data_IF_280855974709
#
_entry.id   IF_280855974709
#
_cell.length_a   1.000
_cell.length_b   1.000
_cell.length_c   1.000
_cell.angle_alpha   90.00
_cell.angle_beta   90.00
_cell.angle_gamma   90.00
#
_symmetry.space_group_name_H-M   'P 1'
#
loop_
_entity.id
_entity.type
_entity.pdbx_description
1 polymer ?
#
# COMPACT_ATOMS: atom_id res chain seq x y z
N UNK A 1 40.43 -8.85 -21.35
CA UNK A 1 38.77 -9.12 -21.76
C UNK A 1 38.39 -9.35 -20.27
N UNK A 2 37.18 -8.75 -20.30
CA UNK A 2 36.23 -8.87 -19.04
C UNK A 2 35.06 -9.86 -19.66
N UNK A 3 35.13 -10.72 -19.24
CA UNK A 3 34.14 -12.24 -19.92
C UNK A 3 32.63 -11.98 -18.65
N UNK A 4 31.86 -11.17 -19.14
CA UNK A 4 30.51 -11.36 -18.64
C UNK A 4 30.04 -12.68 -18.54
N UNK A 5 29.63 -12.85 -17.47
CA UNK A 5 28.92 -14.49 -17.41
C UNK A 5 27.59 -13.87 -16.59
N UNK A 6 26.28 -14.45 -16.80
CA UNK A 6 25.51 -14.16 -16.58
C UNK A 6 24.67 -15.68 -15.90
N UNK A 7 24.85 -15.55 -14.35
CA UNK A 7 24.38 -16.58 -13.68
C UNK A 7 22.78 -16.56 -13.75
N UNK A 8 22.28 -17.65 -14.02
CA UNK A 8 20.77 -17.37 -14.01
C UNK A 8 20.40 -18.39 -12.97
N UNK A 9 19.37 -17.48 -12.52
CA UNK A 9 18.68 -18.27 -10.85
C UNK A 9 17.49 -18.97 -11.55
N UNK A 10 16.69 -19.73 -10.62
CA UNK A 10 15.43 -20.43 -11.17
C UNK A 10 14.22 -19.30 -11.76
N UNK A 11 14.15 -18.15 -11.28
CA UNK A 11 13.51 -16.81 -11.39
C UNK A 11 13.75 -15.88 -12.13
N UNK A 12 13.62 -16.07 -13.53
CA UNK A 12 13.63 -15.11 -14.84
C UNK A 12 12.82 -15.41 -15.34
N UNK A 13 12.58 -13.97 -16.39
CA UNK A 13 11.11 -13.48 -16.81
C UNK A 13 12.00 -13.63 -18.58
N UNK A 14 11.20 -14.44 -19.44
CA UNK A 14 11.84 -14.81 -20.71
C UNK A 14 10.25 -13.85 -21.59
N UNK A 15 11.40 -12.83 -22.07
CA UNK A 15 10.05 -11.67 -23.07
C UNK A 15 10.44 -11.53 -24.27
N UNK A 16 9.95 -10.76 -25.20
CA UNK A 16 10.49 -10.62 -26.50
C UNK A 16 11.32 -9.36 -26.52
N UNK A 17 12.51 -9.45 -27.29
CA UNK A 17 13.12 -8.25 -27.41
C UNK A 17 12.88 -6.93 -28.28
N UNK A 18 11.20 -6.80 -28.65
CA UNK A 18 11.14 -5.42 -29.14
C UNK A 18 11.54 -4.36 -28.56
N UNK A 19 11.08 -4.40 -27.34
CA UNK A 19 11.04 -2.72 -26.83
C UNK A 19 12.73 -3.05 -26.24
N UNK A 20 13.16 -3.93 -25.98
CA UNK A 20 14.91 -3.73 -25.64
C UNK A 20 15.22 -3.41 -26.84
N UNK A 21 15.24 -3.51 -27.87
CA UNK A 21 15.95 -3.72 -29.42
C UNK A 21 15.44 -1.90 -29.61
N UNK A 22 14.12 -1.28 -29.68
CA UNK A 22 13.78 -0.24 -29.76
C UNK A 22 14.45 0.73 -29.12
N UNK A 23 15.15 1.41 -30.31
CA UNK A 23 16.12 3.35 -30.11
C UNK A 23 15.35 4.16 -29.42
N UNK A 24 13.87 4.00 -30.04
CA UNK A 24 12.94 5.37 -29.13
C UNK A 24 12.48 5.42 -28.30
N UNK A 25 12.44 4.34 -27.51
CA UNK A 25 12.41 3.93 -26.24
C UNK A 25 14.03 4.58 -25.38
N UNK A 26 13.13 5.00 -23.90
CA UNK A 26 13.98 5.44 -23.01
C UNK A 26 14.31 4.24 -22.24
N UNK A 27 15.57 4.34 -21.66
CA UNK A 27 16.29 2.87 -20.78
C UNK A 27 15.34 3.06 -19.52
N UNK A 28 14.37 3.85 -18.73
CA UNK A 28 13.15 4.10 -17.85
C UNK A 28 11.95 3.43 -18.99
N UNK A 29 11.88 3.68 -19.80
CA UNK A 29 10.23 3.18 -20.73
C UNK A 29 10.46 1.63 -21.20
N UNK A 30 11.36 1.38 -21.36
CA UNK A 30 12.19 -0.40 -21.22
C UNK A 30 12.33 -0.91 -19.80
N UNK A 31 13.01 -0.47 -18.99
CA UNK A 31 12.95 -1.15 -17.69
C UNK A 31 11.19 -1.44 -17.09
N UNK A 32 10.79 0.03 -17.11
CA UNK A 32 9.06 -0.27 -16.75
C UNK A 32 8.69 -1.09 -17.67
N UNK A 33 8.14 -1.44 -18.99
CA UNK A 33 7.68 -2.51 -19.80
C UNK A 33 8.37 -3.74 -19.61
N UNK A 34 9.80 -3.88 -19.63
CA UNK A 34 10.17 -5.32 -18.78
C UNK A 34 9.44 -5.43 -17.31
N UNK A 35 9.43 -4.97 -16.33
CA UNK A 35 8.70 -5.18 -15.41
C UNK A 35 7.53 -5.33 -15.35
N UNK A 36 6.64 -4.47 -15.67
CA UNK A 36 5.54 -4.70 -16.28
C UNK A 36 4.91 -5.72 -16.59
N UNK A 37 5.86 -6.70 -17.80
CA UNK A 37 5.89 -7.96 -18.04
C UNK A 37 6.02 -9.46 -17.41
N UNK A 38 6.78 -8.85 -16.48
CA UNK A 38 7.60 -9.79 -15.37
C UNK A 38 6.44 -10.05 -13.60
N UNK A 39 5.14 -8.87 -13.81
CA UNK A 39 4.60 -8.69 -13.04
C UNK A 39 3.17 -10.43 -13.27
N UNK A 40 2.14 -10.89 -12.40
CA UNK A 40 0.93 -11.09 -12.41
C UNK A 40 -0.10 -10.53 -13.07
N UNK A 41 -1.07 -11.31 -13.76
CA UNK A 41 -2.15 -10.51 -14.22
C UNK A 41 -3.17 -9.24 -13.22
N UNK A 42 -2.91 -9.65 -11.88
CA UNK A 42 -3.60 -9.68 -10.94
C UNK A 42 -2.75 -8.10 -9.98
N UNK A 43 -1.84 -8.02 -10.41
CA UNK A 43 -0.90 -7.00 -10.28
C UNK A 43 -1.91 -5.36 -10.27
N UNK A 44 -1.80 -4.35 -9.69
CA UNK A 44 -1.87 -2.89 -9.28
C UNK A 44 -1.09 -2.30 -10.55
N UNK A 45 -1.59 -2.66 -12.02
CA UNK A 45 -0.71 -1.30 -12.77
C UNK A 45 -1.17 -0.30 -12.65
N UNK A 46 -1.40 0.70 -11.59
CA UNK A 46 -1.70 1.99 -11.40
C UNK A 46 0.07 2.64 -11.37
N UNK A 47 -0.26 4.07 -11.68
CA UNK A 47 0.91 4.64 -11.67
C UNK A 47 1.28 5.05 -10.49
N UNK A 48 0.70 4.45 -9.15
CA UNK A 48 1.25 4.57 -7.62
C UNK A 48 1.52 2.79 -7.82
N UNK A 49 1.33 2.32 -7.90
CA UNK A 49 1.08 0.44 -7.91
C UNK A 49 2.60 0.05 -8.36
N UNK A 50 3.13 1.11 -9.73
CA UNK A 50 3.84 0.91 -10.25
C UNK A 50 5.06 1.98 -9.77
N UNK A 51 4.88 2.59 -9.45
CA UNK A 51 5.90 4.00 -8.58
C UNK A 51 6.32 2.72 -6.93
N UNK A 52 5.48 2.35 -6.33
CA UNK A 52 5.68 1.58 -5.28
C UNK A 52 6.84 0.69 -5.28
N UNK A 53 6.83 -0.09 -6.66
CA UNK A 53 8.26 -0.77 -7.04
C UNK A 53 9.19 -0.48 -7.38
N UNK A 54 9.35 0.50 -7.59
CA UNK A 54 10.19 1.14 -8.95
C UNK A 54 11.08 2.45 -7.96
N UNK A 55 12.23 2.52 -7.82
CA UNK A 55 13.01 3.74 -7.21
C UNK A 55 12.67 5.11 -7.63
N UNK A 56 12.25 5.33 -9.10
CA UNK A 56 11.88 6.29 -9.82
C UNK A 56 10.10 6.77 -8.52
N UNK A 57 10.17 8.12 -8.71
CA UNK A 57 9.24 8.92 -8.47
C UNK A 57 7.96 8.60 -9.28
N UNK A 58 6.60 8.82 -8.70
CA UNK A 58 5.24 8.58 -9.18
C UNK A 58 5.29 9.66 -10.93
N UNK A 59 5.74 10.76 -10.92
CA UNK A 59 5.95 11.70 -12.00
C UNK A 59 7.02 10.96 -13.11
N UNK A 60 8.20 10.31 -12.61
CA UNK A 60 8.69 9.21 -13.19
C UNK A 60 8.55 8.17 -14.18
N UNK A 61 7.49 7.77 -13.66
CA UNK A 61 6.85 6.62 -14.02
C UNK A 61 5.67 7.32 -15.07
N UNK A 62 5.17 8.63 -14.09
CA UNK A 62 3.45 9.13 -15.72
C UNK A 62 4.17 9.26 -16.76
N UNK A 63 5.76 9.49 -16.92
CA UNK A 63 6.54 9.98 -17.92
C UNK A 63 6.45 8.80 -18.72
N UNK A 64 6.93 7.92 -17.77
CA UNK A 64 7.34 6.62 -18.89
C UNK A 64 5.82 5.98 -19.76
N UNK A 65 5.04 6.07 -18.69
CA UNK A 65 3.96 5.12 -19.20
C UNK A 65 2.98 6.03 -20.46
N UNK A 66 3.31 7.42 -20.35
CA UNK A 66 3.07 8.13 -21.86
C UNK A 66 3.79 7.91 -22.82
N UNK A 67 5.16 7.54 -22.51
CA UNK A 67 6.00 7.12 -23.84
C UNK A 67 5.89 6.10 -23.89
N UNK A 68 5.36 4.90 -23.52
CA UNK A 68 4.88 3.57 -23.77
C UNK A 68 3.56 3.94 -24.66
N UNK A 69 2.64 4.54 -24.22
CA UNK A 69 1.73 4.42 -24.59
C UNK A 69 1.93 5.47 -25.93
N UNK A 70 2.80 6.33 -26.53
CA UNK A 70 2.74 6.89 -27.70
C UNK A 70 3.56 5.54 -28.74
N UNK A 71 4.35 5.11 -27.90
CA UNK A 71 4.98 4.28 -28.86
C UNK A 71 4.17 3.01 -29.24
N UNK A 72 3.09 2.49 -28.97
CA UNK A 72 2.08 1.78 -28.92
C UNK A 72 1.92 0.32 -27.78
N UNK A 73 3.26 0.67 -27.05
CA UNK A 73 3.19 -0.27 -26.22
C UNK A 73 2.08 -0.99 -25.13
N UNK A 74 1.28 0.36 -24.73
CA UNK A 74 0.51 0.19 -23.73
C UNK A 74 -0.88 1.03 -24.47
N UNK A 75 -1.98 0.57 -24.14
CA UNK A 75 -3.58 1.33 -24.23
C UNK A 75 -4.15 1.30 -23.15
N UNK A 76 -4.78 2.29 -22.88
CA UNK A 76 -5.51 2.87 -22.10
C UNK A 76 -7.34 2.88 -22.74
N UNK A 77 -7.78 2.38 -21.82
CA UNK A 77 -9.26 2.11 -22.07
C UNK A 77 -10.04 2.56 -20.68
N UNK A 78 -10.80 3.92 -21.25
CA UNK A 78 -11.71 3.95 -19.80
C UNK A 78 -13.35 3.81 -19.95
N UNK A 79 -13.51 2.54 -18.98
CA UNK A 79 -14.33 2.41 -18.80
C UNK A 79 -16.24 2.95 -18.40
N UNK A 80 -16.94 2.68 -18.88
CA UNK A 80 -18.12 3.65 -18.51
C UNK A 80 -18.99 2.89 -18.00
N UNK A 81 -19.42 3.08 -16.68
CA UNK A 81 -20.61 2.42 -15.53
C UNK A 81 -22.18 2.97 -16.57
N UNK A 82 -22.95 1.89 -16.49
CA UNK A 82 -24.56 2.05 -17.00
C UNK A 82 -25.10 3.03 -16.99
N UNK A 83 -24.85 4.00 -15.92
CA UNK A 83 -25.17 4.91 -15.27
C UNK A 83 -25.10 6.22 -15.73
N UNK A 84 -24.15 6.40 -17.00
CA UNK A 84 -23.19 7.15 -17.62
C UNK A 84 -22.12 7.93 -16.47
N UNK A 85 -22.05 7.34 -15.38
CA UNK A 85 -20.25 7.83 -14.81
C UNK A 85 -19.51 6.97 -15.11
N UNK A 86 -18.12 7.97 -15.12
CA UNK A 86 -16.84 7.52 -15.18
C UNK A 86 -16.40 6.65 -14.67
N UNK A 87 -16.41 5.60 -15.19
CA UNK A 87 -15.47 4.22 -14.72
C UNK A 87 -14.36 4.30 -14.65
N UNK A 88 -13.79 2.60 -14.22
CA UNK A 88 -12.11 2.46 -13.83
C UNK A 88 -11.42 2.64 -15.20
N UNK A 89 -10.44 2.75 -14.94
CA UNK A 89 -9.23 3.02 -16.49
C UNK A 89 -8.88 1.09 -16.48
N UNK A 90 -8.29 0.70 -17.40
CA UNK A 90 -8.20 -0.52 -18.00
C UNK A 90 -6.95 -0.20 -18.58
N UNK A 91 -5.98 -0.66 -18.37
CA UNK A 91 -4.56 -0.86 -18.89
C UNK A 91 -4.31 -1.91 -19.47
N UNK A 92 -3.72 -1.88 -20.90
CA UNK A 92 -3.56 -3.16 -21.87
C UNK A 92 -2.19 -3.06 -22.39
N UNK A 93 -1.22 -4.24 -21.69
CA UNK A 93 0.57 -3.95 -21.58
C UNK A 93 0.53 -4.69 -23.49
N UNK A 94 1.63 -4.77 -24.48
CA UNK A 94 1.26 -5.57 -25.51
C UNK A 94 2.76 -5.32 -25.15
N UNK A 95 3.18 -6.65 -25.84
CA UNK A 95 4.90 -7.08 -25.90
C UNK A 95 5.28 -7.10 -27.33
N UNK A 96 4.56 -6.18 -28.02
CA UNK A 96 5.22 -5.45 -29.68
C UNK A 96 4.46 -4.37 -29.67
N UNK A 97 4.02 -3.48 -30.37
CA UNK A 97 3.50 -2.09 -30.81
C UNK A 97 2.51 -2.20 -31.36
N UNK A 98 1.91 -1.86 -30.99
CA UNK A 98 -0.13 -1.77 -31.95
C UNK A 98 -0.03 -0.38 -32.09
N UNK A 99 -0.76 -0.44 -33.12
CA UNK A 99 -0.39 1.43 -34.59
C UNK A 99 -1.70 1.79 -33.29
N UNK A 100 -1.63 2.90 -33.13
CA UNK A 100 -2.47 3.30 -32.26
C UNK A 100 -3.25 4.41 -33.49
N UNK A 101 -3.60 4.48 -34.42
CA UNK A 101 -4.07 4.70 -35.54
C UNK A 101 -5.32 4.88 -35.64
N UNK A 102 -5.91 3.99 -34.57
CA UNK A 102 -7.68 3.53 -34.67
C UNK A 102 -8.37 3.91 -33.11
N UNK A 103 -7.71 4.41 -31.90
CA UNK A 103 -8.71 4.23 -30.84
C UNK A 103 -8.49 5.84 -30.80
N UNK A 104 -9.53 6.53 -31.34
CA UNK A 104 -10.13 8.07 -31.37
C UNK A 104 -9.75 8.53 -29.61
N UNK A 105 -9.66 10.10 -29.98
CA UNK A 105 -10.14 11.28 -28.89
C UNK A 105 -10.03 10.66 -27.41
N UNK A 106 -8.73 10.87 -27.06
CA UNK A 106 -9.02 11.19 -25.35
C UNK A 106 -8.95 12.59 -25.77
N UNK A 107 -10.22 13.28 -24.65
CA UNK A 107 -10.63 14.52 -24.68
C UNK A 107 -9.89 15.78 -23.97
N UNK A 108 -8.56 16.06 -25.04
CA UNK A 108 -7.49 17.57 -24.81
C UNK A 108 -9.13 18.55 -23.71
N UNK A 109 -9.23 18.50 -22.77
CA UNK A 109 -9.28 19.51 -21.53
C UNK A 109 -8.57 20.72 -21.95
N UNK A 110 -9.46 21.99 -23.02
CA UNK A 110 -8.75 23.26 -23.32
C UNK A 110 -9.22 23.37 -22.13
N UNK A 111 -8.35 24.53 -21.12
CA UNK A 111 -7.98 25.33 -20.26
C UNK A 111 -9.02 26.08 -20.24
N UNK A 112 -9.90 26.76 -19.72
CA UNK A 112 -10.65 27.70 -19.72
C UNK A 112 -9.50 28.83 -19.75
N UNK A 113 -9.62 29.81 -20.94
CA UNK A 113 -9.16 31.07 -20.29
C UNK A 113 -9.61 31.94 -19.30
N UNK A 114 -9.20 32.19 -18.34
CA UNK A 114 -9.58 33.40 -17.65
C UNK A 114 -9.40 34.64 -18.49
N UNK A 115 -10.58 35.23 -18.77
CA UNK A 115 -10.51 36.49 -18.85
C UNK A 115 -10.54 37.44 -17.91
N UNK A 116 -9.19 38.14 -18.39
CA UNK A 116 -9.14 39.12 -17.14
C UNK A 116 -9.97 40.18 -17.24
N UNK A 117 -10.90 40.85 -16.10
CA UNK A 117 -11.32 41.89 -16.10
C UNK A 117 -10.57 42.83 -15.98
N UNK A 118 -10.44 44.10 -17.28
CA UNK A 118 -10.10 45.34 -16.68
C UNK A 118 -10.72 45.91 -16.03
N UNK A 119 -9.52 46.29 -14.79
CA UNK A 119 -9.86 47.51 -14.01
C UNK A 119 -9.77 48.43 -13.99
N UNK A 120 -10.36 49.55 -14.72
CA UNK A 120 -9.74 51.06 -14.78
C UNK A 120 -9.34 51.28 -13.41
N UNK A 121 -8.34 52.52 -13.22
CA UNK A 121 -7.90 53.09 -11.68
C UNK A 121 -9.01 54.43 -11.91
N UNK A 122 -8.76 53.98 -10.71
CA UNK A 122 -8.91 55.82 -10.01
C UNK A 122 -7.54 56.47 -9.12
N UNK A 123 -7.81 57.32 -9.02
CA UNK A 123 -6.26 57.99 -8.28
C UNK A 123 -7.28 58.57 -7.47
N UNK A 124 -5.97 58.11 -6.35
CA UNK A 124 -6.06 59.27 -4.79
C UNK A 124 -6.98 60.27 -4.09
N UNK A 125 -6.60 59.69 -2.79
CA UNK A 125 -6.55 60.35 -1.45
C UNK A 125 -6.60 59.65 -0.27
N UNK A 126 -5.59 59.97 0.40
CA UNK A 126 -5.81 59.49 2.04
C UNK A 126 -6.95 60.76 2.48
N UNK A 127 -7.37 60.08 3.61
CA UNK A 127 -7.47 60.81 5.02
C UNK A 127 -7.03 59.72 6.30
N UNK A 128 -6.59 60.92 7.42
CA UNK A 128 -6.29 60.00 8.51
C UNK A 128 -7.12 59.33 9.76
N UNK A 129 -6.44 58.81 10.70
CA UNK A 129 -7.23 58.75 11.91
C UNK A 129 -8.11 57.52 12.55
N UNK A 130 -7.91 57.11 13.64
CA UNK A 130 -8.64 56.12 15.00
C UNK A 130 -8.83 55.09 15.35
N UNK A 131 -8.34 54.07 15.61
CA UNK A 131 -9.34 53.23 16.97
C UNK A 131 -10.03 54.35 17.88
N UNK A 132 -10.58 53.78 18.44
CA UNK A 132 -11.06 52.19 19.01
C UNK A 132 -12.47 51.23 19.53
N UNK A 133 -12.12 50.41 20.14
CA UNK A 133 -12.86 49.69 21.02
C UNK A 133 -13.98 49.00 20.69
N UNK A 134 -13.73 47.55 21.14
CA UNK A 134 -14.58 46.80 22.10
C UNK A 134 -15.48 45.84 21.38
N UNK A 135 -16.08 44.66 22.07
CA UNK A 135 -16.14 43.73 22.90
C UNK A 135 -16.59 41.73 22.65
N UNK A 136 -16.08 41.46 23.31
CA UNK A 136 -16.79 40.13 23.53
C UNK A 136 -17.79 39.39 22.66
N UNK A 137 -17.58 37.57 23.01
CA UNK A 137 -17.22 36.76 24.31
C UNK A 137 -16.97 35.46 23.38
N UNK A 138 -16.34 34.67 23.61
CA UNK A 138 -16.17 32.94 23.79
C UNK A 138 -17.81 31.83 23.56
N UNK A 139 -17.84 30.77 23.90
CA UNK A 139 -17.74 30.24 22.62
C UNK A 139 -18.44 28.85 22.40
N UNK A 140 -18.80 27.77 21.67
CA UNK A 140 -19.20 26.48 22.22
C UNK A 140 -20.26 25.82 20.62
N UNK A 141 -19.03 24.68 20.13
CA UNK A 141 -19.84 23.28 19.71
C UNK A 141 -20.96 23.68 19.01
N UNK A 142 -21.22 22.63 17.82
CA UNK A 142 -21.78 21.23 17.72
C UNK A 142 -21.26 20.55 16.33
N UNK A 143 -20.97 19.67 15.93
CA UNK A 143 -21.00 17.82 16.50
C UNK A 143 -22.00 17.41 14.65
N UNK A 144 -21.30 16.31 14.20
CA UNK A 144 -21.86 15.16 13.27
C UNK A 144 -21.66 15.03 12.06
N UNK A 145 -20.58 13.91 11.48
CA UNK A 145 -20.61 12.32 11.53
C UNK A 145 -21.64 12.03 9.85
N UNK A 146 -21.00 11.35 9.29
CA UNK A 146 -20.46 9.68 9.11
C UNK A 146 -19.81 9.40 7.91
N UNK A 147 -19.00 8.62 7.54
CA UNK A 147 -18.49 7.24 7.06
C UNK A 147 -18.74 7.11 5.86
N UNK A 148 -17.44 6.64 4.72
CA UNK A 148 -17.49 5.16 4.50
C UNK A 148 -16.23 5.19 3.50
N UNK A 149 -15.24 4.62 4.16
CA UNK A 149 -14.66 3.42 3.62
C UNK A 149 -14.64 2.84 2.36
N UNK A 150 -14.03 2.74 1.80
CA UNK A 150 -13.23 1.97 0.81
C UNK A 150 -11.61 1.61 1.33
N UNK A 151 -11.02 0.32 1.24
CA UNK A 151 -9.32 0.61 1.71
C UNK A 151 -9.21 -0.14 0.45
N UNK A 152 -7.60 0.38 0.47
CA UNK A 152 -6.95 -0.55 -0.43
C UNK A 152 -5.35 -0.15 0.12
N UNK A 153 -4.61 -0.79 0.38
CA UNK A 153 -3.59 -0.42 1.48
C UNK A 153 -2.28 -0.32 0.46
N UNK A 154 -0.97 0.89 0.06
CA UNK A 154 -0.12 0.40 -0.64
C UNK A 154 0.89 -0.20 0.06
N UNK A 155 1.79 -1.37 -0.19
CA UNK A 155 2.86 -1.67 0.43
C UNK A 155 3.74 -1.53 1.23
N UNK A 156 3.70 -0.57 2.60
CA UNK A 156 4.44 0.47 3.34
C UNK A 156 5.73 -0.26 3.65
N UNK A 157 6.11 -1.63 3.19
CA UNK A 157 7.04 -2.69 3.64
C UNK A 157 8.51 -2.34 3.68
N UNK A 158 9.38 -2.51 4.23
CA UNK A 158 10.58 -2.15 4.10
C UNK A 158 11.26 -3.49 2.93
N UNK A 159 12.35 -3.43 2.03
CA UNK A 159 12.45 -4.29 0.87
C UNK A 159 13.81 -5.13 1.62
N UNK A 160 13.87 -6.21 1.63
CA UNK A 160 15.09 -6.83 2.04
C UNK A 160 16.15 -6.62 1.61
N UNK A 161 17.26 -6.12 1.95
CA UNK A 161 18.38 -5.97 1.42
C UNK A 161 18.90 -7.37 0.75
N UNK A 162 19.25 -7.56 -0.55
CA UNK A 162 19.80 -8.21 -1.55
C UNK A 162 21.06 -8.92 -0.82
N UNK A 163 21.67 -9.60 -0.86
CA UNK A 163 22.91 -10.19 0.13
C UNK A 163 24.12 -9.41 -1.03
N UNK A 164 24.77 -8.47 -0.22
CA UNK A 164 26.37 -8.10 -0.84
C UNK A 164 27.28 -7.16 0.41
N UNK A 165 27.95 -8.13 1.12
CA UNK A 165 29.04 -7.94 1.54
C UNK A 165 29.14 -6.15 2.03
N UNK A 166 28.86 -5.39 2.62
CA UNK A 166 29.60 -4.83 4.00
C UNK A 166 28.99 -4.06 4.66
N UNK A 167 29.52 -4.62 6.34
CA UNK A 167 28.46 -3.56 7.32
C UNK A 167 27.06 -4.31 7.92
N UNK A 168 27.31 -5.86 7.95
CA UNK A 168 26.06 -6.79 8.54
C UNK A 168 25.19 -6.63 9.58
N UNK A 169 25.77 -5.92 10.70
CA UNK A 169 24.91 -5.19 11.59
C UNK A 169 24.43 -4.41 11.36
N UNK A 170 24.43 -3.08 10.60
CA UNK A 170 23.72 -1.91 10.50
C UNK A 170 22.51 -2.06 9.89
N UNK A 171 22.77 -2.37 8.52
CA UNK A 171 21.78 -2.68 7.75
C UNK A 171 20.32 -3.72 8.55
N UNK A 172 21.09 -4.56 9.58
CA UNK A 172 19.85 -5.36 9.97
C UNK A 172 19.57 -4.74 11.44
N UNK A 173 19.97 -3.62 12.03
CA UNK A 173 19.28 -3.01 12.95
C UNK A 173 18.37 -2.17 12.02
N UNK A 174 18.64 -1.37 11.09
CA UNK A 174 17.91 -0.71 10.74
C UNK A 174 16.35 -1.71 10.11
N UNK A 175 17.02 -3.06 9.69
CA UNK A 175 15.44 -3.63 8.62
C UNK A 175 14.54 -3.85 9.92
N UNK A 176 14.97 -4.07 11.13
CA UNK A 176 14.51 -4.56 12.41
C UNK A 176 13.12 -3.46 12.75
N UNK A 177 14.41 -2.16 13.28
CA UNK A 177 13.35 -0.89 13.32
C UNK A 177 12.75 -0.71 12.54
N UNK A 178 12.64 -0.82 11.09
CA UNK A 178 11.51 -0.41 9.97
C UNK A 178 10.46 -1.68 10.74
N UNK A 179 10.74 -2.58 10.30
CA UNK A 179 9.39 -3.28 10.74
C UNK A 179 9.34 -2.93 11.98
N UNK A 180 9.47 -2.70 12.84
CA UNK A 180 9.10 -2.43 14.40
C UNK A 180 7.85 -1.90 14.27
N UNK A 181 8.82 -0.15 13.46
CA UNK A 181 8.03 1.05 13.57
C UNK A 181 6.67 0.78 12.42
N UNK A 182 6.62 0.06 11.54
CA UNK A 182 5.53 -0.35 10.71
C UNK A 182 4.41 -1.39 11.58
N UNK A 183 5.11 -2.02 12.39
CA UNK A 183 4.06 -3.07 13.08
C UNK A 183 2.94 -1.96 14.11
N UNK A 184 4.28 -1.46 14.84
CA UNK A 184 3.63 -0.34 15.53
C UNK A 184 2.56 0.10 15.10
N UNK A 185 2.58 0.75 13.70
CA UNK A 185 1.72 1.62 13.10
C UNK A 185 0.30 1.23 12.94
N UNK A 186 0.88 -0.41 12.68
CA UNK A 186 -0.33 -1.12 12.46
C UNK A 186 -1.54 -1.01 13.22
N UNK A 187 -0.27 -1.85 13.98
CA UNK A 187 -1.26 -2.14 15.82
C UNK A 187 -1.84 -1.03 16.40
N UNK A 188 -1.75 0.47 15.70
CA UNK A 188 -1.93 1.84 16.55
C UNK A 188 -1.47 1.24 18.06
N UNK A 189 -0.01 1.06 18.39
CA UNK A 189 0.45 1.03 19.22
C UNK A 189 0.81 1.69 20.57
N UNK A 190 0.25 3.14 20.49
CA UNK A 190 0.34 4.54 21.30
C UNK A 190 -0.70 3.98 22.11
N UNK A 191 -2.22 3.36 21.38
CA UNK A 191 -3.44 3.69 21.65
C UNK A 191 -3.67 2.31 22.59
N UNK A 192 -3.03 1.32 22.13
CA UNK A 192 -3.58 -0.43 22.57
C UNK A 192 -2.94 -0.48 23.55
N UNK A 193 -1.89 0.15 24.06
CA UNK A 193 -0.60 0.07 25.27
C UNK A 193 -1.80 0.51 26.59
N UNK A 194 -2.48 1.40 26.21
CA UNK A 194 -3.24 2.52 27.37
C UNK A 194 -4.30 1.79 27.79
N UNK A 195 -4.91 0.77 26.95
CA UNK A 195 -6.02 -0.73 27.29
C UNK A 195 -4.84 -2.00 27.88
N UNK A 196 -4.29 -2.95 27.36
CA UNK A 196 -3.85 -3.78 27.62
C UNK A 196 -2.44 -4.01 28.18
N UNK A 197 -1.55 -3.01 28.22
CA UNK A 197 -0.92 -2.24 28.93
C UNK A 197 0.69 -2.75 28.60
N UNK A 198 1.76 -2.40 28.62
CA UNK A 198 3.16 -2.62 27.88
C UNK A 198 3.49 -3.72 27.60
N UNK A 199 3.53 -4.69 28.88
CA UNK A 199 4.31 -5.96 28.82
C UNK A 199 3.86 -6.30 27.29
N UNK A 200 2.41 -6.78 28.03
CA UNK A 200 1.56 -7.72 26.57
C UNK A 200 1.74 -7.19 25.51
N UNK A 201 1.69 -5.76 25.45
CA UNK A 201 1.65 -5.68 23.56
C UNK A 201 3.18 -5.70 23.60
N UNK A 202 4.09 -5.66 23.74
CA UNK A 202 5.79 -5.88 23.62
C UNK A 202 5.98 -7.50 23.51
N UNK A 203 5.03 -8.33 24.09
CA UNK A 203 5.09 -9.40 23.79
C UNK A 203 5.04 -10.04 22.52
N UNK A 204 3.59 -9.63 22.28
CA UNK A 204 2.80 -9.56 21.12
C UNK A 204 3.97 -9.13 19.91
N UNK A 205 3.84 -8.20 20.04
CA UNK A 205 4.80 -7.06 18.81
C UNK A 205 6.40 -7.79 18.37
N UNK A 206 6.95 -8.22 19.72
CA UNK A 206 8.41 -9.17 19.67
C UNK A 206 8.12 -10.31 18.60
N UNK A 207 6.88 -11.14 19.06
CA UNK A 207 6.65 -12.25 18.42
C UNK A 207 6.01 -12.13 16.97
N UNK A 208 5.22 -11.10 16.78
CA UNK A 208 5.20 -10.63 14.66
C UNK A 208 6.53 -10.58 14.60
N UNK A 209 7.37 -9.69 15.01
CA UNK A 209 8.60 -9.38 14.39
C UNK A 209 9.40 -10.53 14.12
N UNK A 210 9.83 -11.56 15.25
CA UNK A 210 10.23 -12.83 14.73
C UNK A 210 9.94 -13.59 14.01
N UNK A 211 8.49 -13.30 13.44
CA UNK A 211 7.90 -14.16 12.48
C UNK A 211 7.95 -13.69 11.31
N UNK A 212 8.12 -12.33 10.99
CA UNK A 212 8.08 -11.56 9.99
C UNK A 212 9.58 -11.42 9.57
N UNK A 213 10.47 -11.32 10.34
CA UNK A 213 11.73 -11.80 9.95
C UNK A 213 12.96 -12.91 9.77
N UNK A 214 11.92 -13.84 9.83
CA UNK A 214 12.47 -15.23 10.15
C UNK A 214 12.82 -15.83 8.88
N UNK A 215 14.41 -16.23 8.39
CA UNK A 215 15.05 -16.47 7.93
C UNK A 215 14.38 -18.23 7.02
N UNK A 216 13.68 -18.99 7.75
CA UNK A 216 13.37 -20.15 7.40
C UNK A 216 12.57 -20.11 6.09
N UNK A 217 12.48 -21.21 5.41
CA UNK A 217 11.84 -20.66 4.27
C UNK A 217 10.51 -21.30 4.43
N UNK A 218 10.03 -21.78 5.34
CA UNK A 218 8.89 -22.43 6.05
C UNK A 218 8.29 -22.03 7.32
N UNK A 219 7.17 -22.20 7.56
CA UNK A 219 6.97 -21.85 9.19
C UNK A 219 5.91 -22.53 9.16
N UNK A 220 5.95 -23.34 10.50
CA UNK A 220 4.76 -24.38 10.85
C UNK A 220 3.65 -23.59 11.54
N UNK A 221 2.20 -23.75 11.31
CA UNK A 221 1.00 -22.93 12.17
C UNK A 221 0.13 -23.73 12.25
N UNK A 222 -0.42 -23.84 13.46
CA UNK A 222 -1.33 -25.01 13.49
C UNK A 222 -1.33 -26.37 13.27
N UNK A 223 0.09 -26.52 12.68
CA UNK A 223 -0.04 -27.93 12.52
C UNK A 223 1.02 -27.85 10.89
N UNK A 224 0.08 -27.53 9.88
CA UNK A 224 0.33 -27.09 8.59
C UNK A 224 1.58 -26.16 8.16
N UNK A 225 3.11 -26.38 7.44
CA UNK A 225 3.71 -25.84 7.11
C UNK A 225 3.70 -24.50 5.71
N UNK A 226 4.03 -23.34 6.02
CA UNK A 226 3.50 -22.17 5.04
C UNK A 226 4.92 -21.53 4.82
N UNK A 227 4.91 -21.39 3.32
CA UNK A 227 6.16 -20.46 2.60
C UNK A 227 6.07 -19.46 3.46
N UNK A 228 7.59 -18.85 3.76
CA UNK A 228 7.83 -17.68 4.65
C UNK A 228 6.90 -16.49 4.21
N UNK A 229 6.94 -16.36 2.77
CA UNK A 229 6.06 -14.79 2.40
C UNK A 229 4.91 -14.69 2.67
N UNK A 230 4.31 -15.92 3.02
CA UNK A 230 2.68 -16.08 2.84
C UNK A 230 2.25 -15.72 4.10
N UNK A 231 3.14 -16.09 5.34
CA UNK A 231 3.11 -15.92 6.21
C UNK A 231 3.39 -14.73 6.77
N UNK A 232 4.29 -13.97 6.67
CA UNK A 232 4.97 -12.57 6.27
C UNK A 232 4.17 -11.48 6.09
N UNK A 233 3.25 -11.89 4.76
CA UNK A 233 2.66 -10.91 4.04
C UNK A 233 1.31 -10.82 4.81
N UNK A 234 0.68 -12.14 6.13
CA UNK A 234 -0.48 -12.08 6.85
C UNK A 234 0.12 -11.40 7.75
N UNK A 235 1.25 -11.65 8.61
CA UNK A 235 1.47 -10.98 10.00
C UNK A 235 1.11 -9.25 9.59
N UNK A 236 1.79 -8.98 8.43
CA UNK A 236 1.89 -7.57 8.25
C UNK A 236 0.50 -7.02 7.82
N UNK A 237 -0.53 -7.51 7.76
CA UNK A 237 -2.04 -7.12 7.72
C UNK A 237 -2.49 -6.95 9.00
N UNK A 238 -1.73 -7.63 10.05
CA UNK A 238 -2.71 -7.55 11.35
C UNK A 238 -2.52 -6.28 11.65
N UNK A 239 -3.74 -5.48 12.78
CA UNK A 239 -4.17 -4.11 12.86
C UNK A 239 -4.83 -4.45 14.21
N UNK A 240 -4.93 -3.01 14.79
CA UNK A 240 -5.23 -3.16 16.11
C UNK A 240 -6.61 -4.20 16.63
N UNK A 241 -7.49 -3.71 15.77
CA UNK A 241 -8.77 -4.94 15.92
C UNK A 241 -8.34 -6.46 15.39
N UNK A 242 -7.24 -6.84 14.94
CA UNK A 242 -6.59 -8.17 15.05
C UNK A 242 -6.32 -8.63 16.43
N UNK A 243 -5.48 -7.60 16.47
CA UNK A 243 -4.78 -7.88 17.96
C UNK A 243 -6.06 -7.86 19.22
N UNK A 244 -6.97 -7.04 19.50
CA UNK A 244 -7.92 -7.01 20.28
C UNK A 244 -8.66 -8.63 20.50
N UNK A 245 -8.77 -8.40 19.24
CA UNK A 245 -9.56 -10.16 18.88
C UNK A 245 -8.96 -11.42 19.57
N UNK A 246 -7.84 -11.36 19.42
CA UNK A 246 -6.50 -12.09 19.52
C UNK A 246 -6.53 -12.13 21.85
N UNK A 247 -6.56 -10.94 21.87
CA UNK A 247 -6.65 -11.10 23.37
C UNK A 247 -7.77 -11.69 23.97
N UNK A 248 -8.78 -11.19 23.30
CA UNK A 248 -10.75 -11.54 23.83
C UNK A 248 -10.61 -13.00 23.72
N UNK A 249 -9.73 -13.42 22.87
CA UNK A 249 -9.38 -14.78 22.34
C UNK A 249 -9.25 -15.74 23.93
N UNK A 250 -8.01 -15.26 23.85
CA UNK A 250 -7.56 -15.73 25.23
C UNK A 250 -8.19 -15.55 26.57
N UNK A 251 -8.06 -14.17 26.65
CA UNK A 251 -8.67 -13.79 28.22
C UNK A 251 -10.03 -14.66 28.48
N UNK A 252 -10.72 -15.02 27.25
CA UNK A 252 -11.91 -15.98 27.27
C UNK A 252 -11.72 -17.65 27.23
N UNK A 253 -10.25 -17.62 27.23
CA UNK A 253 -10.37 -18.76 27.01
C UNK A 253 -10.11 -19.95 28.41
N UNK A 254 -10.99 -21.12 28.30
CA UNK A 254 -11.06 -21.86 29.69
C UNK A 254 -10.38 -23.09 29.82
N UNK A 255 -9.69 -22.79 28.62
CA UNK A 255 -8.61 -24.73 28.58
C UNK A 255 -7.33 -23.82 29.01
N UNK A 256 -6.61 -24.49 29.52
CA UNK A 256 -4.61 -24.38 29.72
C UNK A 256 -4.07 -24.77 28.41
N UNK A 257 -3.77 -23.51 28.16
CA UNK A 257 -2.75 -23.58 26.87
C UNK A 257 -1.42 -24.11 27.36
N UNK A 258 -0.92 -25.09 26.94
CA UNK A 258 0.36 -26.00 27.30
C UNK A 258 2.14 -25.35 26.24
N UNK A 259 1.10 -24.45 25.03
CA UNK A 259 2.42 -24.04 24.23
C UNK A 259 1.85 -22.43 24.07
N UNK A 260 2.23 -21.76 24.70
CA UNK A 260 1.60 -20.18 24.46
C UNK A 260 1.86 -19.71 23.18
N UNK A 261 3.26 -19.70 22.54
CA UNK A 261 3.63 -19.49 21.60
C UNK A 261 3.30 -19.73 20.12
N UNK A 262 2.97 -21.34 20.25
CA UNK A 262 2.04 -21.56 18.96
C UNK A 262 0.94 -21.47 19.14
N UNK A 263 0.18 -21.31 20.35
CA UNK A 263 -1.40 -20.61 20.38
C UNK A 263 -1.59 -19.15 19.85
N UNK A 264 -0.89 -18.69 20.44
CA UNK A 264 -0.20 -17.04 19.91
C UNK A 264 -0.18 -17.00 18.08
N UNK A 265 1.17 -17.32 17.93
CA UNK A 265 1.00 -17.75 16.43
C UNK A 265 0.01 -18.10 15.69
N UNK A 266 -0.95 -19.04 15.77
CA UNK A 266 -1.78 -19.49 15.15
C UNK A 266 -3.05 -18.54 14.78
N UNK A 267 -3.41 -18.29 16.23
CA UNK A 267 -4.38 -16.92 16.93
C UNK A 267 -4.11 -15.56 15.85
N UNK A 268 -2.91 -15.19 15.65
CA UNK A 268 -2.50 -13.82 14.92
C UNK A 268 -2.39 -13.90 13.38
N UNK A 269 -2.16 -15.61 13.32
CA UNK A 269 -2.28 -15.71 11.60
C UNK A 269 -3.35 -16.18 11.05
N UNK A 270 -4.27 -16.52 11.72
CA UNK A 270 -5.71 -16.68 11.25
C UNK A 270 -6.50 -15.17 11.68
N UNK A 271 -6.20 -14.64 12.79
CA UNK A 271 -7.05 -13.07 12.85
C UNK A 271 -7.80 -12.11 11.79
N UNK A 272 -6.61 -11.94 10.65
CA UNK A 272 -7.57 -11.27 9.62
C UNK A 272 -8.67 -12.61 9.03
N UNK A 273 -8.79 -13.11 8.63
CA UNK A 273 -9.45 -14.15 8.07
C UNK A 273 -10.52 -14.51 9.17
N UNK A 274 -10.96 -14.62 10.60
CA UNK A 274 -11.55 -15.13 10.94
C UNK A 274 -12.20 -14.57 12.28
N UNK A 275 -11.55 -13.22 12.33
CA UNK A 275 -12.30 -12.56 13.33
C UNK A 275 -13.59 -11.65 12.78
N UNK A 276 -14.01 -11.45 11.88
CA UNK A 276 -15.48 -11.11 11.02
C UNK A 276 -16.61 -11.91 11.68
N UNK A 277 -16.12 -13.51 11.46
CA UNK A 277 -16.99 -14.28 11.20
C UNK A 277 -17.65 -14.68 13.00
N UNK A 278 -16.08 -14.41 13.78
CA UNK A 278 -16.37 -14.51 15.48
C UNK A 278 -16.86 -13.58 15.79
N UNK A 279 -16.99 -12.10 15.66
CA UNK A 279 -17.76 -11.40 15.80
C UNK A 279 -19.55 -11.13 15.25
N UNK A 280 -19.75 -11.95 14.30
CA UNK A 280 -21.05 -11.62 13.88
C UNK A 280 -21.53 -13.27 14.20
N UNK A 281 -20.73 -14.24 14.85
CA UNK A 281 -21.42 -15.03 15.59
C UNK A 281 -21.73 -14.67 17.08
N UNK A 282 -21.12 -14.12 17.43
CA UNK A 282 -21.09 -13.53 19.11
C UNK A 282 -22.27 -12.20 19.11
N UNK A 283 -22.34 -11.22 18.06
CA UNK A 283 -23.37 -10.53 18.16
C UNK A 283 -24.61 -11.47 17.96
N UNK A 284 -24.98 -12.37 16.88
CA UNK A 284 -25.55 -13.58 16.65
C UNK A 284 -26.45 -14.15 17.91
N UNK A 285 -25.40 -14.83 18.49
CA UNK A 285 -25.98 -15.38 19.88
C UNK A 285 -26.23 -14.54 21.33
N UNK A 286 -25.93 -13.23 20.95
CA UNK A 286 -26.19 -12.06 22.37
C UNK A 286 -27.76 -11.65 21.95
N UNK A 287 -27.91 -11.72 20.61
CA UNK A 287 -29.34 -11.40 19.84
C UNK A 287 -30.19 -12.30 20.27
N UNK A 288 -29.82 -13.51 19.66
CA UNK A 288 -31.26 -14.32 19.22
C UNK A 288 -30.77 -15.87 20.24
N UNK A 289 -29.67 -16.06 20.92
CA UNK A 289 -29.18 -17.00 21.41
C UNK A 289 -30.05 -17.32 22.98
N UNK A 290 -31.21 -17.87 22.79
CA UNK A 290 -31.91 -18.40 24.05
C UNK A 290 -31.42 -19.82 24.09
#
# INVERSE_FOLDING_TARGET
MAVFRVEKTKDFTIMSNHHLRNTELSLKAKGLLSLMLSLPEDWDYTTKGLAHICKDGVDSITTALKELERHGYLTRQRLRYDNGQLGDIEYTIHEQPVSTENTGLSPKRENPRQVKPEQAKPKQAEPEQENPAQLNTNPLKTKKSKKDKSITYPSIYPAEPEAANRTDGMDRIELIEAYREIIKENIEYDLLVLRYGRERLDEALELMLEVILSKRPYIRIAGDDFPREIVKSRFLKINSGHLEYVFDCIDKNTTKVGNIKAYLLAALYNAPATMDSYYRAEVNHDLYGC
#
